data_IF_395916119549
#
_entry.id   IF_395916119549
#
_cell.length_a   1.000
_cell.length_b   1.000
_cell.length_c   1.000
_cell.angle_alpha   90.00
_cell.angle_beta   90.00
_cell.angle_gamma   90.00
#
_symmetry.space_group_name_H-M   'P 1'
#
loop_
_entity.id
_entity.type
_entity.pdbx_description
1 polymer ?
#
# COMPACT_ATOMS: atom_id res chain seq x y z
N UNK A 1 10.33 -13.15 22.42
CA UNK A 1 9.62 -13.00 20.88
C UNK A 1 10.63 -13.54 19.09
N UNK A 2 9.84 -13.88 18.50
CA UNK A 2 10.50 -14.45 17.43
C UNK A 2 11.09 -12.82 16.92
N UNK A 3 12.55 -13.12 16.53
CA UNK A 3 13.63 -11.83 16.09
C UNK A 3 13.82 -12.36 14.98
N UNK A 4 12.67 -11.95 13.75
CA UNK A 4 12.69 -11.77 12.53
C UNK A 4 13.61 -10.91 12.00
N UNK A 5 14.98 -11.01 11.16
CA UNK A 5 15.81 -10.00 10.66
C UNK A 5 15.02 -8.96 10.12
N UNK A 6 13.58 -9.39 9.51
CA UNK A 6 12.72 -8.63 8.09
C UNK A 6 11.03 -8.40 8.55
N UNK A 7 10.91 -7.55 7.81
CA UNK A 7 9.22 -6.97 8.52
C UNK A 7 8.99 -6.75 7.14
N UNK A 8 7.50 -7.23 6.70
CA UNK A 8 6.80 -6.59 5.57
C UNK A 8 6.37 -5.26 5.93
N UNK A 9 6.13 -4.18 5.23
CA UNK A 9 5.53 -3.00 5.38
C UNK A 9 4.89 -2.11 3.91
N UNK A 10 3.68 -2.76 4.61
CA UNK A 10 2.09 -2.18 3.28
C UNK A 10 2.09 -0.80 3.61
N UNK A 11 2.17 -0.07 2.79
CA UNK A 11 1.62 1.74 2.84
C UNK A 11 0.57 1.83 2.23
N UNK A 12 -0.36 2.22 2.59
CA UNK A 12 -1.79 3.03 1.79
C UNK A 12 -2.17 1.75 0.61
N UNK A 13 -2.91 0.79 1.41
CA UNK A 13 -3.07 -0.05 0.35
C UNK A 13 -4.81 0.03 0.98
N UNK A 14 -5.59 1.36 1.26
CA UNK A 14 -6.77 1.39 1.46
C UNK A 14 -7.15 1.42 0.30
N UNK A 15 -8.64 0.86 0.45
CA UNK A 15 -9.50 0.35 -0.78
C UNK A 15 -9.99 1.23 -1.53
N UNK A 16 -10.06 2.77 -1.30
CA UNK A 16 -10.20 3.92 -2.27
C UNK A 16 -9.22 4.10 -3.38
N UNK A 17 -7.72 3.28 -3.50
CA UNK A 17 -6.80 3.07 -4.22
C UNK A 17 -7.04 2.14 -5.08
N UNK A 18 -7.78 1.34 -5.04
CA UNK A 18 -8.01 -0.01 -6.11
C UNK A 18 -9.31 -0.52 -6.48
N UNK A 19 -10.45 0.36 -6.01
CA UNK A 19 -11.55 0.52 -6.02
C UNK A 19 -11.92 1.63 -7.55
N UNK A 20 -12.23 1.00 -8.77
CA UNK A 20 -12.42 1.80 -10.49
C UNK A 20 -12.27 1.17 -11.12
N UNK A 21 -12.73 1.43 -12.29
CA UNK A 21 -12.28 0.78 -13.33
C UNK A 21 -10.59 0.43 -13.29
N UNK A 22 -10.11 -0.83 -13.55
CA UNK A 22 -8.36 -0.88 -13.45
C UNK A 22 -8.05 0.60 -14.55
N UNK A 23 -7.65 1.61 -13.64
CA UNK A 23 -7.42 2.43 -14.42
C UNK A 23 -5.98 2.43 -15.24
N UNK A 24 -5.60 1.65 -14.67
CA UNK A 24 -3.84 1.17 -15.49
C UNK A 24 -3.87 -0.48 -14.88
N UNK A 25 -3.14 -0.93 -16.21
CA UNK A 25 -2.64 -2.63 -15.89
C UNK A 25 -1.69 -2.45 -15.03
N UNK A 26 -0.89 -1.83 -14.24
CA UNK A 26 -0.06 -2.12 -13.10
C UNK A 26 -0.57 -1.82 -11.89
N UNK A 27 -2.17 -1.32 -12.00
CA UNK A 27 -2.72 -1.15 -10.30
C UNK A 27 -2.89 -2.88 -10.15
N UNK A 28 -3.36 -3.58 -11.07
CA UNK A 28 -3.43 -4.90 -10.79
C UNK A 28 -2.31 -5.79 -10.57
N UNK A 29 -1.60 -5.62 -11.35
CA UNK A 29 0.07 -6.25 -11.13
C UNK A 29 0.58 -6.13 -9.49
N UNK A 30 0.65 -4.89 -9.23
CA UNK A 30 0.68 -4.28 -7.90
C UNK A 30 -0.09 -4.74 -6.85
N UNK A 31 -1.36 -4.92 -7.00
CA UNK A 31 -2.12 -5.91 -5.95
C UNK A 31 -2.06 -7.11 -5.78
N UNK A 32 -1.55 -7.76 -6.65
CA UNK A 32 -1.63 -9.24 -6.93
C UNK A 32 0.16 -9.44 -6.38
N UNK A 33 1.25 -8.71 -6.55
CA UNK A 33 2.53 -8.67 -6.13
C UNK A 33 2.36 -8.40 -4.14
N UNK A 34 1.65 -7.51 -3.92
CA UNK A 34 1.28 -6.92 -2.74
C UNK A 34 0.68 -7.94 -2.01
N UNK A 35 -0.01 -8.91 -2.23
CA UNK A 35 -1.20 -10.09 -1.70
C UNK A 35 0.16 -10.92 -1.62
N UNK A 36 0.83 -11.28 -2.64
CA UNK A 36 1.88 -12.07 -3.12
C UNK A 36 2.78 -12.42 -1.64
N UNK A 37 2.92 -10.98 -1.34
CA UNK A 37 3.84 -10.56 -0.23
C UNK A 37 3.48 -11.11 1.09
N UNK A 38 2.24 -10.67 1.13
CA UNK A 38 1.65 -10.84 2.55
C UNK A 38 1.57 -12.33 2.61
N UNK A 39 1.49 -13.21 1.89
CA UNK A 39 1.14 -14.50 2.18
C UNK A 39 2.40 -14.82 2.60
N UNK A 40 3.72 -14.60 1.78
CA UNK A 40 5.18 -15.02 1.92
C UNK A 40 5.44 -14.82 3.51
N UNK A 41 5.05 -13.52 3.91
CA UNK A 41 5.47 -13.32 5.01
C UNK A 41 4.74 -13.94 6.47
N UNK A 42 3.33 -14.05 5.67
CA UNK A 42 2.80 -15.24 6.76
C UNK A 42 2.85 -16.39 6.72
N UNK A 43 3.70 -17.14 5.82
CA UNK A 43 4.53 -18.49 5.72
C UNK A 43 5.82 -18.62 6.83
N UNK A 44 6.36 -17.61 6.28
CA UNK A 44 7.34 -17.04 7.09
C UNK A 44 7.43 -16.65 8.74
N UNK A 45 6.61 -16.42 8.85
CA UNK A 45 6.42 -15.74 10.51
C UNK A 45 7.08 -14.50 10.45
N UNK A 46 7.42 -13.80 9.28
CA UNK A 46 7.88 -12.73 9.80
C UNK A 46 6.73 -11.08 10.21
N UNK A 47 7.00 -10.62 10.95
CA UNK A 47 6.54 -8.87 11.77
C UNK A 47 5.40 -8.64 10.25
N UNK A 48 4.24 -8.15 10.17
CA UNK A 48 3.74 -7.60 9.23
C UNK A 48 3.01 -6.32 9.77
N UNK A 49 3.28 -4.45 8.62
CA UNK A 49 2.87 -3.49 9.91
C UNK A 49 1.95 -2.83 8.57
N UNK A 50 0.76 -2.40 8.80
CA UNK A 50 0.15 -2.00 7.76
C UNK A 50 -0.18 -0.37 8.05
N UNK A 51 0.29 0.42 7.58
CA UNK A 51 0.27 2.06 7.62
C UNK A 51 -0.93 2.23 6.82
N UNK A 52 -2.12 3.15 7.25
CA UNK A 52 -2.98 4.28 6.35
C UNK A 52 -2.24 5.11 5.76
N UNK A 53 -2.33 5.60 5.01
CA UNK A 53 -2.14 7.13 4.26
C UNK A 53 -3.45 8.35 5.14
N UNK A 54 -2.83 9.05 5.88
CA UNK A 54 -3.92 10.00 6.46
C UNK A 54 -4.05 10.65 5.42
N UNK A 55 -5.51 10.73 4.32
CA UNK A 55 -6.21 12.26 3.77
C UNK A 55 -5.10 13.71 4.65
N UNK A 56 -4.44 14.03 3.73
CA UNK A 56 -4.10 15.29 3.98
C UNK A 56 -2.95 15.81 4.64
N UNK A 57 -2.11 14.43 4.61
CA UNK A 57 -0.61 14.66 5.12
C UNK A 57 0.06 14.81 3.65
N UNK A 58 -0.30 14.38 2.29
CA UNK A 58 0.27 14.46 1.01
C UNK A 58 -0.27 15.16 0.19
N UNK A 59 -0.99 16.60 0.33
CA UNK A 59 -1.67 17.42 -0.80
C UNK A 59 -0.89 18.07 -0.51
N UNK A 60 0.23 18.54 -2.10
CA UNK A 60 0.96 19.20 -2.59
C UNK A 60 -0.05 20.82 -2.89
N UNK A 61 0.25 21.58 -1.33
CA UNK A 61 -0.44 22.94 -2.16
C UNK A 61 -0.16 23.09 -3.36
N UNK A 62 -1.07 23.06 -4.63
CA UNK A 62 -1.04 23.70 -5.80
C UNK A 62 -2.06 24.54 -5.66
N UNK A 63 -2.15 25.83 -5.42
CA UNK A 63 -3.43 26.20 -5.17
C UNK A 63 -2.15 27.04 -6.71
N UNK A 64 -2.74 26.63 -8.03
CA UNK A 64 -3.02 27.64 -9.28
C UNK A 64 -4.56 27.97 -9.42
N UNK A 65 -4.67 28.93 -8.41
CA UNK A 65 -5.76 29.32 -9.25
C UNK A 65 -5.89 30.47 -10.28
N UNK A 66 -5.99 29.45 -11.39
CA UNK A 66 -6.22 30.16 -12.60
C UNK A 66 -7.73 30.81 -12.95
N UNK A 67 -7.53 32.21 -12.88
CA UNK A 67 -8.79 33.07 -13.45
C UNK A 67 -8.61 32.92 -14.96
#
# INVERSE_FOLDING_TARGET
MISSENALLVIDMQQGLFRGPPRHILQTAVLSNICLLIEKARLARVPRIFLPATPGLITPHSQSKVR
#
